data_IF_507821273822
#
_entry.id   IF_507821273822
#
_cell.length_a   1.000
_cell.length_b   1.000
_cell.length_c   1.000
_cell.angle_alpha   90.00
_cell.angle_beta   90.00
_cell.angle_gamma   90.00
#
_symmetry.space_group_name_H-M   'P 1'
#
loop_
_entity.id
_entity.type
_entity.pdbx_description
1 polymer ?
#
# COMPACT_ATOMS: atom_id res chain seq x y z
N UNK A 1 25.19 -19.99 -1.85
CA UNK A 1 23.83 -20.86 -0.93
C UNK A 1 22.60 -20.82 -2.00
N UNK A 2 22.56 -21.32 -2.66
CA UNK A 2 21.07 -20.97 -3.89
C UNK A 2 20.30 -21.31 -2.81
N UNK A 3 19.01 -20.25 -2.69
CA UNK A 3 17.50 -20.71 -2.80
C UNK A 3 16.53 -20.95 -3.69
N UNK A 4 16.23 -22.40 -3.88
CA UNK A 4 15.33 -23.14 -5.04
C UNK A 4 13.32 -22.18 -4.90
N UNK A 5 13.42 -21.47 -6.07
CA UNK A 5 12.07 -21.10 -5.91
C UNK A 5 11.33 -22.02 -6.36
N UNK A 6 10.46 -22.74 -5.28
CA UNK A 6 9.54 -23.73 -5.75
C UNK A 6 8.01 -22.96 -6.68
N UNK A 7 7.88 -23.42 -7.32
CA UNK A 7 7.60 -22.91 -9.26
C UNK A 7 5.63 -22.62 -8.64
N UNK A 8 5.23 -21.37 -8.58
CA UNK A 8 3.87 -20.97 -8.63
C UNK A 8 3.21 -21.51 -10.19
N UNK A 9 2.47 -22.53 -10.41
CA UNK A 9 1.41 -23.12 -11.86
C UNK A 9 0.54 -22.04 -12.11
N UNK A 10 0.54 -20.46 -11.42
CA UNK A 10 -0.57 -19.29 -12.46
C UNK A 10 0.26 -18.29 -13.14
N UNK A 11 1.20 -18.71 -14.11
CA UNK A 11 1.64 -17.73 -14.99
C UNK A 11 0.90 -18.19 -16.32
N UNK A 12 0.18 -17.38 -16.30
CA UNK A 12 -0.53 -16.82 -17.75
C UNK A 12 -1.13 -15.94 -17.76
N UNK A 13 0.03 -14.10 -18.40
CA UNK A 13 -0.43 -14.09 -19.45
C UNK A 13 0.44 -12.58 -19.34
N UNK A 14 1.15 -12.43 -20.45
CA UNK A 14 2.30 -11.50 -20.61
C UNK A 14 3.94 -11.47 -20.43
N UNK A 15 4.43 -12.01 -21.06
CA UNK A 15 6.35 -12.05 -21.21
C UNK A 15 6.69 -10.25 -21.61
N UNK A 16 6.96 -10.47 -20.31
CA UNK A 16 7.67 -8.35 -20.82
C UNK A 16 7.44 -7.31 -19.77
N UNK A 17 6.56 -7.58 -18.86
CA UNK A 17 6.14 -6.40 -17.80
C UNK A 17 6.37 -6.94 -16.70
N UNK A 18 7.37 -5.92 -15.77
CA UNK A 18 7.56 -5.82 -14.16
C UNK A 18 6.06 -6.39 -13.40
N UNK A 19 5.97 -7.72 -13.20
CA UNK A 19 5.04 -7.47 -12.05
C UNK A 19 5.18 -6.75 -11.04
N UNK A 20 3.96 -5.63 -10.78
CA UNK A 20 3.77 -5.17 -9.54
C UNK A 20 2.86 -5.25 -8.82
N UNK A 21 3.78 -5.87 -7.64
CA UNK A 21 3.52 -6.90 -6.20
C UNK A 21 3.07 -5.61 -5.10
N UNK A 22 1.84 -5.76 -5.01
CA UNK A 22 1.32 -4.56 -3.60
C UNK A 22 1.89 -6.10 -2.51
N UNK A 23 2.77 -5.13 -1.52
CA UNK A 23 3.62 -5.54 -0.47
C UNK A 23 2.52 -5.06 0.81
N UNK A 24 2.87 -5.54 1.93
CA UNK A 24 2.07 -4.85 3.33
C UNK A 24 2.89 -3.61 3.60
N UNK A 25 2.15 -2.77 3.94
CA UNK A 25 2.82 -1.32 4.87
C UNK A 25 3.96 -1.79 5.34
N UNK A 26 5.37 -0.98 5.59
CA UNK A 26 5.93 -0.84 6.86
C UNK A 26 5.86 0.04 7.90
N UNK A 27 4.55 0.83 7.60
CA UNK A 27 4.50 1.58 8.82
C UNK A 27 3.51 0.77 9.91
N UNK A 28 3.63 1.78 11.14
CA UNK A 28 2.93 1.11 12.09
C UNK A 28 1.96 2.77 13.05
N UNK A 29 1.38 2.01 13.87
CA UNK A 29 0.01 2.94 14.31
C UNK A 29 1.06 4.32 14.91
N UNK A 30 0.42 5.51 14.67
CA UNK A 30 1.10 6.76 15.24
C UNK A 30 2.16 7.07 14.02
N UNK A 31 2.48 6.34 13.09
CA UNK A 31 3.67 7.25 12.12
C UNK A 31 2.59 8.05 10.89
N UNK A 32 3.11 8.94 11.23
CA UNK A 32 2.52 10.32 10.21
C UNK A 32 3.36 10.89 9.20
N UNK A 33 3.16 11.71 8.05
CA UNK A 33 3.58 12.34 7.36
C UNK A 33 3.49 13.80 7.98
N UNK A 34 4.12 15.20 7.20
CA UNK A 34 4.04 16.20 7.62
C UNK A 34 3.80 17.14 6.12
N UNK A 35 3.04 18.36 5.93
CA UNK A 35 3.15 18.78 4.75
C UNK A 35 2.82 20.14 4.47
N UNK A 36 4.12 21.22 4.08
CA UNK A 36 4.33 22.40 3.85
C UNK A 36 3.30 22.78 2.97
N UNK A 37 2.07 23.52 3.05
CA UNK A 37 1.29 23.96 2.10
C UNK A 37 1.77 25.24 0.98
N UNK A 38 2.59 25.54 0.10
CA UNK A 38 3.16 25.99 -0.93
C UNK A 38 2.65 27.16 -1.72
N UNK A 39 1.33 26.93 -1.56
CA UNK A 39 -0.07 27.55 -2.11
C UNK A 39 -1.37 27.44 -1.21
N UNK A 40 -1.93 28.02 -2.04
CA UNK A 40 -3.70 28.00 -1.35
C UNK A 40 -4.39 26.67 -1.76
N UNK A 41 -4.57 25.37 -1.08
CA UNK A 41 -4.86 24.00 -1.39
C UNK A 41 -6.00 23.45 -0.83
N UNK A 42 -6.51 22.46 -1.92
CA UNK A 42 -8.00 22.03 -1.14
C UNK A 42 -7.11 20.09 -1.18
N UNK A 43 -7.49 19.77 -0.15
CA UNK A 43 -7.28 18.08 0.20
C UNK A 43 -8.14 17.12 -0.04
N UNK A 44 -8.06 16.47 -0.24
CA UNK A 44 -8.90 14.96 -0.16
C UNK A 44 -7.73 14.11 -0.26
N UNK A 45 -8.43 13.36 0.92
CA UNK A 45 -7.72 12.09 2.16
C UNK A 45 -9.12 10.90 1.87
N UNK A 46 -8.38 9.78 1.02
CA UNK A 46 -9.54 8.27 1.35
C UNK A 46 -8.49 7.35 1.99
N UNK A 47 -8.89 7.14 2.85
CA UNK A 47 -8.86 5.97 3.47
C UNK A 47 -9.08 4.58 2.92
N UNK A 48 -8.18 4.20 2.33
CA UNK A 48 -8.46 2.72 1.04
C UNK A 48 -9.49 2.15 1.61
N UNK A 49 -10.81 1.77 0.43
CA UNK A 49 -11.34 0.55 1.03
C UNK A 49 -10.96 -0.88 1.45
N UNK A 50 -9.70 -1.14 0.29
CA UNK A 50 -9.39 -2.00 -0.25
C UNK A 50 -9.14 -3.18 1.20
N UNK A 51 -9.87 -4.80 0.95
CA UNK A 51 -10.37 -5.41 1.82
C UNK A 51 -9.53 -7.08 1.51
N UNK A 52 -9.32 -7.30 -0.05
CA UNK A 52 -8.85 -8.28 -0.72
C UNK A 52 -7.89 -8.56 -0.60
N UNK A 53 -6.62 -7.73 -0.52
CA UNK A 53 -5.13 -7.70 -0.76
C UNK A 53 -4.54 -7.24 0.47
N UNK A 54 -3.87 -7.92 0.75
CA UNK A 54 -2.66 -7.05 1.76
C UNK A 54 -1.95 -5.27 1.96
N UNK A 55 -2.71 -4.71 0.73
CA UNK A 55 -2.00 -3.59 0.56
C UNK A 55 -2.10 -2.53 1.85
N UNK A 56 -3.34 -2.73 2.40
CA UNK A 56 -3.98 -2.42 3.48
C UNK A 56 -3.32 -2.68 4.71
N UNK A 57 -2.51 -4.20 4.97
CA UNK A 57 -2.22 -4.63 5.98
C UNK A 57 -2.75 -5.97 5.89
N UNK A 58 -2.40 -6.97 6.49
CA UNK A 58 -2.39 -8.58 6.73
C UNK A 58 -3.62 -8.89 7.05
N UNK A 59 -3.75 -7.92 8.09
CA UNK A 59 -5.75 -8.30 8.09
C UNK A 59 -6.83 -8.03 7.68
N UNK A 60 -6.39 -7.22 6.96
CA UNK A 60 -7.39 -6.67 5.36
C UNK A 60 -8.49 -5.86 6.07
N UNK A 61 -8.45 -5.26 7.09
CA UNK A 61 -9.77 -4.12 7.50
C UNK A 61 -9.49 -2.97 7.25
N UNK A 62 -10.31 -2.26 6.57
CA UNK A 62 -9.77 -0.60 6.39
C UNK A 62 -9.72 -0.22 7.87
N UNK A 63 -8.80 0.86 7.56
CA UNK A 63 -8.88 1.77 9.34
C UNK A 63 -8.78 3.25 8.86
N UNK A 64 -9.72 3.76 9.42
CA UNK A 64 -9.18 5.60 9.52
C UNK A 64 -7.96 5.96 9.40
N UNK A 65 -7.92 7.50 9.00
CA UNK A 65 -6.62 8.03 8.75
C UNK A 65 -6.98 9.34 9.66
N UNK A 66 -6.11 9.41 10.45
CA UNK A 66 -6.64 11.01 11.47
C UNK A 66 -5.69 12.10 10.58
N UNK A 67 -6.46 13.43 10.18
CA UNK A 67 -5.56 14.96 9.62
C UNK A 67 -5.86 15.76 11.04
N UNK A 68 -4.62 16.00 11.04
CA UNK A 68 -4.72 17.55 11.82
C UNK A 68 -3.95 18.83 10.56
N UNK A 69 -5.06 19.81 11.18
CA UNK A 69 -4.60 21.34 10.33
C UNK A 69 -4.36 22.20 11.45
N UNK A 70 -2.76 22.53 11.45
CA UNK A 70 -2.61 23.32 12.55
C UNK A 70 -1.78 24.91 11.70
#
# INVERSE_FOLDING_TARGET
MRLREKGDELGHLLVGQPLMIAHPPVSRSGDFIELTALADLIICLSACPQDLADTNGTEREPRDAEVSII
#
